data_IF_932828252273
#
_entry.id   IF_932828252273
#
_cell.length_a   1.000
_cell.length_b   1.000
_cell.length_c   1.000
_cell.angle_alpha   90.00
_cell.angle_beta   90.00
_cell.angle_gamma   90.00
#
_symmetry.space_group_name_H-M   'P 1'
#
loop_
_entity.id
_entity.type
_entity.pdbx_description
1 polymer ?
#
# COMPACT_ATOMS: atom_id res chain seq x y z
N UNK A 1 58.76 57.02 -15.79
CA UNK A 1 59.47 56.48 -15.38
C UNK A 1 58.57 55.11 -15.19
N UNK A 2 59.15 53.87 -15.11
CA UNK A 2 58.77 52.31 -14.36
C UNK A 2 57.57 52.46 -14.82
N UNK A 3 57.10 50.76 -14.95
CA UNK A 3 56.09 50.11 -14.86
C UNK A 3 55.66 49.34 -13.20
N UNK A 4 55.05 49.17 -13.06
CA UNK A 4 54.80 48.04 -11.99
C UNK A 4 53.35 47.06 -12.56
N UNK A 5 54.01 45.97 -13.40
CA UNK A 5 53.19 44.80 -13.34
C UNK A 5 53.18 43.81 -12.71
N UNK A 6 52.11 43.39 -11.70
CA UNK A 6 51.84 42.28 -12.02
C UNK A 6 51.35 40.87 -12.69
N UNK A 7 51.95 39.93 -12.88
CA UNK A 7 50.99 39.44 -14.12
C UNK A 7 51.68 38.04 -13.91
N UNK A 8 50.25 37.27 -14.65
CA UNK A 8 50.43 36.05 -14.24
C UNK A 8 50.63 34.58 -13.18
N UNK A 9 49.15 34.31 -13.47
CA UNK A 9 49.61 32.85 -13.16
C UNK A 9 50.23 31.85 -11.72
N UNK A 10 49.89 30.84 -11.19
CA UNK A 10 48.95 29.92 -12.50
C UNK A 10 48.16 29.13 -11.15
N UNK A 11 47.63 27.73 -11.47
CA UNK A 11 46.76 26.69 -10.66
C UNK A 11 45.53 26.81 -10.01
N UNK A 12 44.47 26.17 -9.99
CA UNK A 12 44.35 24.97 -10.77
C UNK A 12 42.68 24.70 -11.34
N UNK A 13 42.47 24.11 -12.07
CA UNK A 13 41.36 24.12 -13.12
C UNK A 13 40.75 22.79 -12.79
N UNK A 14 39.09 23.54 -12.61
CA UNK A 14 37.87 22.73 -13.15
C UNK A 14 37.68 23.37 -14.25
N UNK A 15 37.42 22.80 -15.39
CA UNK A 15 36.72 23.33 -16.48
C UNK A 15 35.61 23.61 -16.41
N UNK A 16 35.07 25.45 -16.53
CA UNK A 16 33.93 25.81 -16.71
C UNK A 16 33.09 25.28 -17.32
N UNK A 17 32.08 24.43 -16.72
CA UNK A 17 30.46 23.85 -17.77
C UNK A 17 30.09 25.12 -18.13
N UNK A 18 29.86 25.30 -19.44
CA UNK A 18 29.88 26.65 -20.69
C UNK A 18 28.57 27.14 -19.95
N UNK A 19 28.68 28.29 -19.84
CA UNK A 19 27.34 29.39 -19.53
C UNK A 19 27.09 29.62 -18.05
N UNK A 20 27.92 29.26 -17.01
CA UNK A 20 27.94 29.74 -15.76
C UNK A 20 29.20 30.46 -15.23
N UNK A 21 28.28 32.14 -14.54
CA UNK A 21 29.28 32.79 -13.64
C UNK A 21 28.76 32.77 -12.62
N UNK A 22 30.04 32.41 -11.19
CA UNK A 22 29.85 32.55 -10.14
C UNK A 22 29.54 33.82 -9.73
N UNK A 23 28.53 34.47 -8.56
CA UNK A 23 28.70 35.62 -7.97
C UNK A 23 28.94 35.80 -6.95
N UNK A 24 29.85 36.44 -5.92
CA UNK A 24 30.36 36.16 -4.64
C UNK A 24 29.79 37.07 -3.67
N UNK A 25 28.68 37.84 -4.07
CA UNK A 25 27.48 38.72 -3.40
C UNK A 25 27.06 39.61 -4.12
N UNK A 26 25.76 39.81 -3.90
CA UNK A 26 24.51 40.74 -4.19
C UNK A 26 24.49 41.72 -2.96
N UNK A 27 24.11 43.28 -3.41
CA UNK A 27 23.68 43.93 -2.66
C UNK A 27 22.18 43.99 -2.99
N UNK A 28 21.28 44.09 -1.86
CA UNK A 28 20.03 43.89 -2.22
C UNK A 28 19.89 45.24 -1.27
N UNK A 29 18.73 46.51 -1.59
CA UNK A 29 17.88 47.43 -0.80
C UNK A 29 17.65 46.81 0.76
N UNK A 30 17.34 48.07 1.84
CA UNK A 30 17.13 47.17 2.93
C UNK A 30 15.51 46.71 2.65
N UNK A 31 14.94 47.24 1.60
CA UNK A 31 13.28 47.35 1.71
C UNK A 31 12.74 46.16 0.69
N UNK A 32 13.07 45.65 0.54
CA UNK A 32 12.78 44.67 -0.64
C UNK A 32 11.57 43.71 0.11
N UNK A 33 10.34 44.00 0.04
CA UNK A 33 9.39 42.77 0.79
C UNK A 33 9.22 41.95 -0.17
N UNK A 34 8.94 40.74 0.00
CA UNK A 34 8.26 40.04 -1.18
C UNK A 34 6.38 40.21 -0.90
N UNK A 35 5.77 40.79 -1.25
CA UNK A 35 3.91 41.00 -1.55
C UNK A 35 3.00 39.99 -1.37
N UNK A 36 3.53 38.99 -2.99
CA UNK A 36 3.20 37.88 -3.20
C UNK A 36 3.74 36.82 -4.02
N UNK A 37 3.13 35.90 -3.96
CA UNK A 37 3.76 34.44 -4.93
C UNK A 37 3.22 33.40 -5.04
N UNK A 38 3.79 33.01 -6.38
CA UNK A 38 2.37 31.98 -7.27
C UNK A 38 3.33 30.43 -6.80
N UNK A 39 2.45 29.33 -6.80
CA UNK A 39 3.47 28.10 -6.91
C UNK A 39 2.37 27.36 -7.89
N UNK A 40 3.16 27.49 -8.96
CA UNK A 40 3.54 25.98 -10.38
C UNK A 40 3.18 24.59 -9.51
N UNK A 41 2.08 23.90 -9.77
CA UNK A 41 2.19 22.26 -9.35
C UNK A 41 3.21 21.38 -10.03
N UNK A 42 2.82 22.22 -11.59
CA UNK A 42 3.27 20.92 -12.76
C UNK A 42 4.81 21.43 -12.90
N UNK A 43 5.31 22.28 -12.50
CA UNK A 43 6.90 22.54 -12.33
C UNK A 43 7.68 22.92 -11.08
N UNK A 44 7.04 22.48 -9.96
CA UNK A 44 7.17 22.97 -8.58
C UNK A 44 8.37 24.01 -8.71
N UNK A 45 7.07 24.91 -8.77
CA UNK A 45 7.98 26.73 -9.11
C UNK A 45 7.88 27.53 -7.98
N UNK A 46 8.28 28.10 -7.46
CA UNK A 46 7.89 29.48 -6.95
C UNK A 46 8.63 30.31 -7.61
N UNK A 47 7.45 31.73 -7.85
CA UNK A 47 8.18 33.05 -8.08
C UNK A 47 7.53 33.94 -7.47
N UNK A 48 8.67 35.19 -6.86
CA UNK A 48 8.49 35.66 -6.19
C UNK A 48 8.44 36.97 -7.14
N UNK A 49 7.75 38.13 -6.98
CA UNK A 49 7.89 39.43 -8.48
C UNK A 49 7.78 40.77 -7.05
N UNK A 50 8.78 41.53 -7.18
CA UNK A 50 8.90 42.32 -6.46
C UNK A 50 8.28 43.85 -7.12
N UNK A 51 7.79 44.86 -6.63
CA UNK A 51 7.25 46.29 -6.86
C UNK A 51 7.31 46.64 -7.88
N UNK A 52 8.87 46.13 -8.29
CA UNK A 52 8.90 46.73 -10.17
C UNK A 52 8.82 45.70 -11.18
N UNK A 53 8.36 44.54 -10.77
CA UNK A 53 8.31 43.41 -12.23
C UNK A 53 9.27 42.76 -12.70
N UNK A 54 10.37 43.09 -11.02
CA UNK A 54 11.75 41.70 -11.48
C UNK A 54 11.80 40.62 -10.59
N UNK A 55 11.79 39.95 -10.85
CA UNK A 55 11.31 38.13 -10.03
C UNK A 55 12.75 37.56 -9.67
N UNK A 56 12.36 36.44 -8.56
CA UNK A 56 13.22 35.66 -8.25
C UNK A 56 12.41 34.57 -7.53
N UNK A 57 13.75 33.48 -8.24
CA UNK A 57 12.74 32.40 -8.63
C UNK A 57 13.43 31.08 -8.25
N UNK A 58 12.74 30.49 -7.31
CA UNK A 58 13.09 29.59 -6.27
C UNK A 58 12.62 28.12 -6.81
N UNK A 59 13.87 27.08 -7.83
CA UNK A 59 13.22 25.81 -7.96
C UNK A 59 13.70 24.87 -6.88
N UNK A 60 13.07 23.77 -7.22
CA UNK A 60 13.18 23.03 -6.00
C UNK A 60 12.49 22.87 -4.66
N UNK A 61 11.68 23.75 -4.33
CA UNK A 61 10.50 23.76 -3.18
C UNK A 61 9.36 22.60 -3.05
N UNK A 62 9.36 21.65 -2.87
CA UNK A 62 7.78 21.21 -2.19
C UNK A 62 7.14 21.34 -1.09
N UNK A 63 5.86 20.92 -1.99
CA UNK A 63 4.24 21.36 -0.94
C UNK A 63 4.24 20.68 0.47
N UNK A 64 4.59 21.16 1.47
CA UNK A 64 4.95 20.45 2.50
C UNK A 64 3.42 19.17 3.26
N UNK A 65 3.54 17.87 2.48
CA UNK A 65 2.88 17.14 2.62
C UNK A 65 1.82 16.41 1.44
N UNK A 66 2.32 16.38 0.91
CA UNK A 66 1.61 15.35 -0.39
C UNK A 66 1.18 14.35 0.36
N UNK A 67 0.01 13.98 0.60
CA UNK A 67 -0.37 12.88 0.72
C UNK A 67 0.58 11.33 -0.01
N UNK A 68 1.74 11.19 -0.44
CA UNK A 68 2.62 10.49 -0.88
C UNK A 68 1.69 8.92 -0.89
N UNK A 69 1.35 8.36 -1.73
CA UNK A 69 1.11 7.01 -2.01
C UNK A 69 2.47 6.35 -2.55
N UNK A 70 3.27 5.93 -1.61
CA UNK A 70 4.67 4.99 -2.30
C UNK A 70 4.38 3.74 -2.50
N UNK A 71 3.72 3.71 -3.70
CA UNK A 71 3.69 2.72 -4.42
C UNK A 71 4.97 2.37 -5.22
N UNK A 72 5.94 1.47 -5.41
CA UNK A 72 7.14 1.35 -6.21
C UNK A 72 7.08 1.48 -7.75
N UNK A 73 8.05 1.59 -8.25
CA UNK A 73 8.09 1.76 -9.65
C UNK A 73 7.62 0.17 -9.86
N UNK A 74 6.44 -0.53 -10.16
CA UNK A 74 6.03 -1.61 -10.22
C UNK A 74 5.66 -1.31 -12.09
N UNK A 75 5.76 -2.17 -12.89
CA UNK A 75 4.86 -2.01 -14.15
C UNK A 75 3.11 -1.23 -13.80
N UNK A 76 2.99 -0.61 -14.41
CA UNK A 76 1.37 0.21 -14.72
C UNK A 76 0.76 -1.58 -14.08
N UNK A 77 0.07 -1.83 -13.05
CA UNK A 77 -0.56 -3.13 -13.09
C UNK A 77 -1.39 -4.11 -13.96
N UNK A 78 -1.03 -5.12 -14.31
CA UNK A 78 -1.66 -6.00 -15.62
C UNK A 78 -3.48 -5.95 -15.58
N UNK A 79 -3.80 -5.80 -14.25
CA UNK A 79 -5.06 -4.86 -13.41
C UNK A 79 -4.85 -4.08 -12.39
N UNK A 80 -4.92 -2.97 -12.35
CA UNK A 80 -5.15 -2.28 -11.04
C UNK A 80 -5.67 -2.80 -10.01
N UNK A 81 -4.96 -2.18 -8.77
CA UNK A 81 -5.45 -2.29 -7.42
C UNK A 81 -6.50 -1.88 -7.19
N UNK A 82 -7.65 -1.98 -6.48
CA UNK A 82 -8.90 -1.77 -6.50
C UNK A 82 -9.03 -1.04 -4.66
N UNK A 83 -8.66 -0.07 -4.48
CA UNK A 83 -9.59 0.31 -3.08
C UNK A 83 -11.03 1.20 -2.99
N UNK A 84 -11.32 0.59 -2.01
CA UNK A 84 -13.11 0.77 -1.90
C UNK A 84 -13.39 0.98 -0.65
N UNK A 85 -12.71 0.46 0.39
CA UNK A 85 -13.37 0.71 1.93
C UNK A 85 -13.26 2.36 2.95
N UNK A 86 -13.87 2.50 3.93
CA UNK A 86 -13.68 4.06 4.36
C UNK A 86 -12.22 3.62 5.52
N UNK A 87 -11.61 4.27 5.49
CA UNK A 87 -10.55 4.20 6.28
C UNK A 87 -9.53 3.11 6.32
N UNK A 88 -9.74 2.73 4.62
CA UNK A 88 -9.25 1.46 4.30
C UNK A 88 -8.03 1.24 3.03
N UNK A 89 -7.40 0.11 2.61
CA UNK A 89 -6.47 0.12 1.62
C UNK A 89 -6.11 -1.05 0.90
N UNK A 90 -6.37 -0.89 -0.46
CA UNK A 90 -6.20 -2.04 -1.02
C UNK A 90 -4.73 -1.53 -1.98
N UNK A 91 -3.73 -2.63 -1.88
CA UNK A 91 -2.55 -2.74 -2.77
C UNK A 91 -2.36 -4.03 -3.49
N UNK A 92 -1.66 -4.05 -5.02
CA UNK A 92 -1.22 -5.07 -5.70
C UNK A 92 -2.32 -5.29 -7.04
N UNK A 93 -1.58 -6.30 -7.61
CA UNK A 93 -2.55 -6.56 -9.09
C UNK A 93 -3.37 -6.92 -8.93
N UNK A 94 -4.44 -6.48 -9.74
CA UNK A 94 -5.79 -6.78 -9.28
C UNK A 94 -6.70 -6.84 -7.30
N UNK A 95 -5.57 -6.22 -6.77
CA UNK A 95 -5.56 -6.05 -5.36
C UNK A 95 -7.01 -5.39 -4.90
N UNK A 96 -8.08 -5.69 -4.05
CA UNK A 96 -9.32 -5.28 -3.16
C UNK A 96 -9.15 -5.32 -2.08
N UNK A 97 -9.59 -4.37 -1.89
CA UNK A 97 -10.08 -3.88 -0.12
C UNK A 97 -11.07 -3.09 -0.33
N UNK A 98 -12.24 -3.95 0.80
CA UNK A 98 -13.48 -4.04 0.09
C UNK A 98 -14.40 -3.64 1.62
N UNK A 99 -13.79 -3.45 2.73
CA UNK A 99 -15.08 -2.80 3.77
C UNK A 99 -13.94 -1.87 5.12
N UNK A 100 -14.33 -1.38 5.87
CA UNK A 100 -13.96 -0.79 6.76
C UNK A 100 -13.09 -1.17 7.89
N UNK A 101 -11.95 -0.45 8.00
CA UNK A 101 -10.47 -1.08 8.88
C UNK A 101 -10.51 -1.84 8.45
N UNK A 102 -10.23 -2.31 6.87
CA UNK A 102 -9.27 -3.05 6.45
C UNK A 102 -8.18 -2.10 5.62
N UNK A 103 -6.99 -3.43 5.89
CA UNK A 103 -5.83 -3.32 4.76
C UNK A 103 -6.39 -4.72 4.68
N UNK A 104 -6.69 -4.63 3.16
CA UNK A 104 -6.59 -5.94 1.83
C UNK A 104 -5.56 -5.34 0.87
N UNK A 105 -5.04 -6.33 -0.03
CA UNK A 105 -3.65 -6.25 -0.28
C UNK A 105 -2.82 -7.69 -1.13
N UNK A 106 -2.59 -7.60 -2.30
CA UNK A 106 -1.80 -8.26 -3.29
C UNK A 106 -2.87 -9.01 -4.93
N UNK A 107 -1.84 -9.82 -4.97
CA UNK A 107 -2.18 -9.86 -6.24
C UNK A 107 -3.67 -11.16 -6.86
N UNK A 108 -4.68 -10.55 -7.57
CA UNK A 108 -5.92 -10.72 -7.16
C UNK A 108 -6.78 -10.78 -5.52
N UNK A 109 -6.09 -9.95 -5.10
CA UNK A 109 -6.64 -9.87 -3.99
C UNK A 109 -8.21 -9.81 -3.19
N UNK A 110 -8.72 -8.96 -2.25
CA UNK A 110 -9.81 -9.17 -2.02
C UNK A 110 -10.79 -10.47 -0.53
N UNK A 111 -9.80 -11.25 -0.02
CA UNK A 111 -8.67 -12.24 -0.47
C UNK A 111 -7.57 -12.35 -0.72
N UNK A 112 -6.81 -13.54 -0.58
CA UNK A 112 -5.61 -13.30 0.17
C UNK A 112 -5.61 -13.74 2.12
N UNK A 113 -4.42 -14.40 2.47
CA UNK A 113 -4.62 -14.24 3.51
C UNK A 113 -4.34 -14.89 5.34
N UNK A 114 -3.38 -14.53 5.67
CA UNK A 114 -3.17 -15.49 7.34
C UNK A 114 -2.98 -14.63 8.62
N UNK A 115 -3.80 -15.24 9.56
CA UNK A 115 -3.59 -14.49 11.03
C UNK A 115 -3.74 -13.21 11.28
N UNK A 116 -4.52 -12.49 10.53
CA UNK A 116 -5.20 -10.94 10.45
C UNK A 116 -6.67 -11.21 11.69
N UNK A 117 -6.16 -11.26 12.59
CA UNK A 117 -6.92 -11.79 14.12
C UNK A 117 -8.21 -10.46 14.37
N UNK A 118 -9.34 -10.73 14.75
CA UNK A 118 -10.04 -9.52 14.35
C UNK A 118 -10.24 -8.16 13.08
N UNK A 119 -9.59 -8.59 12.10
CA UNK A 119 -9.48 -8.09 10.95
C UNK A 119 -9.55 -9.11 9.59
N UNK A 120 -9.23 -8.58 8.53
CA UNK A 120 -9.79 -8.41 7.42
C UNK A 120 -8.79 -8.73 6.14
N UNK A 121 -8.83 -9.09 4.90
CA UNK A 121 -7.64 -9.71 4.23
C UNK A 121 -7.28 -10.08 2.85
N UNK A 122 -6.42 -10.06 2.26
CA UNK A 122 -4.51 -9.29 2.41
C UNK A 122 -3.61 -10.20 1.96
N UNK A 123 -4.10 -10.86 0.38
CA UNK A 123 -3.25 -11.33 -0.49
C UNK A 123 -3.17 -11.56 -1.65
N UNK A 124 -2.25 -12.83 -2.49
CA UNK A 124 -2.58 -12.99 -4.09
C UNK A 124 -3.87 -14.16 -4.26
N UNK A 125 -4.69 -13.91 -4.79
CA UNK A 125 -5.65 -14.97 -5.58
C UNK A 125 -5.77 -16.36 -4.88
N UNK A 126 -7.51 -17.34 -4.79
CA UNK A 126 -8.52 -16.60 -4.88
C UNK A 126 -9.30 -17.54 -3.49
N UNK A 127 -9.18 -18.54 -3.55
CA UNK A 127 -9.32 -19.66 -2.26
C UNK A 127 -9.03 -19.60 -0.71
N UNK A 128 -8.16 -19.93 0.10
CA UNK A 128 -7.79 -19.64 1.47
C UNK A 128 -6.63 -20.74 1.71
N UNK A 129 -5.31 -21.07 1.82
CA UNK A 129 -4.47 -21.27 2.57
C UNK A 129 -4.16 -19.89 4.08
N UNK A 130 -5.56 -19.88 4.11
CA UNK A 130 -5.93 -18.70 5.67
C UNK A 130 -5.91 -19.69 6.89
N UNK A 131 -4.59 -19.89 6.99
CA UNK A 131 -4.55 -21.07 8.19
C UNK A 131 -4.46 -20.03 9.37
N UNK A 132 -4.83 -20.36 10.76
CA UNK A 132 -4.56 -20.33 11.90
C UNK A 132 -5.34 -18.70 12.58
N UNK A 133 -5.81 -17.76 11.26
CA UNK A 133 -6.32 -16.58 12.41
C UNK A 133 -7.70 -16.42 13.08
N UNK A 134 -7.51 -16.54 14.32
CA UNK A 134 -8.42 -17.24 15.22
C UNK A 134 -9.15 -15.75 15.45
N UNK A 135 -10.49 -15.70 15.60
CA UNK A 135 -11.56 -14.61 15.91
C UNK A 135 -11.18 -13.34 14.41
N UNK A 136 -10.89 -14.09 13.25
CA UNK A 136 -11.12 -13.41 12.57
C UNK A 136 -12.02 -13.64 11.47
N UNK A 137 -12.30 -12.66 10.43
CA UNK A 137 -13.30 -12.89 9.14
C UNK A 137 -11.84 -13.00 8.28
N UNK A 138 -12.68 -14.64 7.33
CA UNK A 138 -11.13 -14.80 5.80
C UNK A 138 -11.82 -14.50 4.73
N UNK A 139 -11.16 -14.38 3.71
CA UNK A 139 -9.95 -14.48 3.29
C UNK A 139 -9.39 -14.85 2.45
N UNK A 140 -9.65 -14.95 1.19
CA UNK A 140 -9.01 -16.51 0.04
C UNK A 140 -7.74 -16.76 -0.28
N UNK A 141 -7.55 -17.48 -1.36
CA UNK A 141 -6.24 -18.10 -2.32
C UNK A 141 -6.51 -19.74 -2.89
N UNK A 142 -5.83 -19.58 -4.04
CA UNK A 142 -5.63 -20.45 -4.90
C UNK A 142 -6.98 -20.64 -5.31
N UNK A 143 -7.32 -22.34 -5.40
CA UNK A 143 -8.47 -23.18 -6.08
C UNK A 143 -8.93 -24.14 -5.67
N UNK A 144 -9.25 -24.39 -4.29
CA UNK A 144 -9.48 -23.17 -3.26
C UNK A 144 -8.95 -23.28 -2.35
N UNK A 145 -8.50 -24.47 -1.36
CA UNK A 145 -7.11 -24.74 -0.69
C UNK A 145 -6.98 -23.96 0.22
N UNK A 146 -7.42 -24.60 1.63
CA UNK A 146 -6.09 -24.39 2.80
C UNK A 146 -6.22 -24.00 4.17
N UNK A 147 -7.59 -23.41 4.59
CA UNK A 147 -7.89 -22.76 5.52
C UNK A 147 -7.75 -23.01 6.90
N UNK A 148 -6.50 -24.19 7.45
CA UNK A 148 -6.36 -25.06 8.56
C UNK A 148 -6.76 -23.98 9.59
N UNK A 149 -7.17 -24.76 11.08
CA UNK A 149 -6.53 -24.54 12.38
C UNK A 149 -7.03 -23.20 12.77
N UNK A 150 -7.27 -22.51 12.35
CA UNK A 150 -8.18 -21.17 12.77
C UNK A 150 -9.11 -21.51 13.58
N UNK A 151 -9.20 -21.23 14.80
CA UNK A 151 -10.28 -21.55 16.05
C UNK A 151 -10.91 -20.16 16.51
N UNK A 152 -12.21 -20.39 17.03
CA UNK A 152 -12.76 -19.53 17.00
C UNK A 152 -13.17 -18.44 15.91
N UNK A 153 -12.82 -18.92 14.90
CA UNK A 153 -12.61 -18.11 13.43
C UNK A 153 -14.03 -17.99 12.60
N UNK A 154 -14.20 -16.88 11.45
CA UNK A 154 -15.39 -16.83 11.35
C UNK A 154 -14.68 -17.21 10.02
N UNK A 155 -14.79 -18.14 9.68
CA UNK A 155 -14.20 -18.74 7.87
C UNK A 155 -15.29 -18.43 7.12
N UNK A 156 -14.85 -16.95 5.78
CA UNK A 156 -16.05 -16.57 5.35
C UNK A 156 -15.72 -16.52 3.84
N UNK A 157 -13.91 -16.81 3.51
CA UNK A 157 -13.42 -16.95 2.53
C UNK A 157 -13.47 -17.66 1.57
N UNK A 158 -13.25 -17.69 0.26
CA UNK A 158 -13.10 -18.31 -0.79
C UNK A 158 -12.64 -19.96 -0.69
N UNK A 159 -13.12 -21.13 -1.29
CA UNK A 159 -13.36 -22.31 -1.07
C UNK A 159 -12.22 -23.49 -0.42
N UNK A 160 -12.04 -22.70 0.78
CA UNK A 160 -10.77 -23.07 1.32
C UNK A 160 -10.54 -23.49 3.20
N UNK A 161 -11.25 -22.77 4.07
CA UNK A 161 -12.92 -22.30 3.52
C UNK A 161 -13.23 -23.75 3.06
N UNK A 162 -13.37 -25.34 3.22
CA UNK A 162 -13.05 -25.59 1.71
C UNK A 162 -12.03 -26.91 1.67
N UNK A 163 -10.75 -26.45 2.66
CA UNK A 163 -9.62 -27.36 2.88
C UNK A 163 -9.23 -27.12 4.20
N UNK A 164 -10.73 -26.86 5.17
CA UNK A 164 -10.01 -26.09 6.45
C UNK A 164 -9.87 -27.21 7.78
N UNK A 165 -9.38 -27.90 7.34
CA UNK A 165 -8.93 -28.89 8.61
C UNK A 165 -8.84 -28.42 10.40
N UNK A 166 -8.75 -29.03 11.03
CA UNK A 166 -8.84 -28.90 12.44
C UNK A 166 -9.66 -27.92 13.20
N UNK A 167 -10.02 -26.59 12.19
CA UNK A 167 -10.50 -25.42 13.19
C UNK A 167 -11.58 -25.95 13.79
N UNK A 168 -11.34 -25.76 15.00
CA UNK A 168 -12.09 -25.93 16.01
C UNK A 168 -13.13 -25.10 17.03
N UNK A 169 -14.07 -25.10 17.26
CA UNK A 169 -14.83 -24.06 18.10
C UNK A 169 -15.45 -22.34 17.32
N UNK A 170 -15.25 -22.74 15.59
CA UNK A 170 -15.23 -21.67 14.65
C UNK A 170 -16.46 -21.99 14.05
N UNK A 171 -17.04 -21.15 13.05
CA UNK A 171 -17.91 -20.99 12.30
C UNK A 171 -17.55 -20.64 10.70
N UNK A 172 -17.82 -21.97 10.05
CA UNK A 172 -17.62 -21.88 8.68
C UNK A 172 -18.28 -21.77 7.82
N UNK A 173 -18.60 -20.48 7.53
CA UNK A 173 -19.60 -20.04 6.47
C UNK A 173 -19.17 -19.63 5.44
N UNK A 174 -19.60 -20.63 4.54
CA UNK A 174 -19.02 -20.79 3.15
C UNK A 174 -17.39 -20.65 2.80
N UNK A 175 -16.89 -20.37 1.84
CA UNK A 175 -17.40 -20.23 0.15
C UNK A 175 -17.50 -21.92 -0.09
N UNK A 176 -16.58 -22.93 0.61
CA UNK A 176 -17.04 -23.97 1.07
C UNK A 176 -17.15 -24.67 2.35
N UNK A 177 -17.70 -23.83 3.13
CA UNK A 177 -17.41 -24.48 4.53
C UNK A 177 -17.53 -25.78 4.86
N UNK A 178 -16.76 -26.30 5.33
CA UNK A 178 -16.88 -27.96 5.85
C UNK A 178 -16.90 -28.77 4.78
N UNK A 179 -16.80 -28.35 3.68
CA UNK A 179 -15.89 -29.05 2.53
C UNK A 179 -14.51 -29.09 3.13
N UNK A 180 -14.07 -30.57 3.04
CA UNK A 180 -12.01 -30.54 3.15
C UNK A 180 -11.86 -30.09 4.44
N UNK A 181 -13.11 -29.93 5.46
CA UNK A 181 -12.54 -29.72 6.87
C UNK A 181 -12.56 -30.67 7.68
N UNK A 182 -11.50 -31.49 7.54
CA UNK A 182 -11.59 -32.42 9.03
C UNK A 182 -11.16 -32.28 10.59
N UNK A 183 -11.60 -32.48 11.66
CA UNK A 183 -11.60 -32.64 12.25
C UNK A 183 -11.82 -31.36 13.31
N UNK A 184 -12.55 -30.46 12.51
CA UNK A 184 -13.15 -29.24 12.89
C UNK A 184 -14.12 -29.41 13.85
N UNK A 185 -14.22 -29.79 15.00
CA UNK A 185 -14.89 -30.20 16.01
C UNK A 185 -15.22 -28.74 16.90
N UNK A 186 -16.76 -29.06 17.60
CA UNK A 186 -17.33 -28.34 18.23
C UNK A 186 -17.36 -26.99 17.66
N UNK A 187 -17.23 -26.93 16.60
CA UNK A 187 -16.97 -26.21 15.30
C UNK A 187 -19.42 -25.76 15.43
N UNK A 188 -19.80 -24.94 14.66
CA UNK A 188 -20.54 -24.24 13.65
C UNK A 188 -20.28 -24.64 12.48
N UNK A 189 -20.91 -25.58 11.06
CA UNK A 189 -20.99 -25.53 9.89
C UNK A 189 -22.16 -25.09 9.20
N UNK A 190 -22.14 -24.27 8.46
CA UNK A 190 -23.37 -23.54 8.18
C UNK A 190 -23.55 -23.64 6.29
N UNK A 191 -24.45 -23.58 5.55
CA UNK A 191 -24.35 -23.54 4.24
C UNK A 191 -23.42 -24.59 3.29
N UNK A 192 -23.20 -23.96 2.26
CA UNK A 192 -22.22 -24.55 1.46
C UNK A 192 -20.64 -24.66 1.71
N UNK A 193 -20.42 -26.14 2.03
CA UNK A 193 -20.67 -26.81 2.15
C UNK A 193 -20.22 -28.08 3.10
N UNK A 194 -21.06 -27.47 4.32
CA UNK A 194 -21.04 -27.81 5.59
C UNK A 194 -21.09 -29.12 6.14
N UNK A 195 -20.01 -29.86 6.11
CA UNK A 195 -20.19 -31.14 6.36
C UNK A 195 -19.52 -32.42 5.09
N UNK A 196 -19.08 -32.03 3.81
CA UNK A 196 -19.21 -32.45 3.33
C UNK A 196 -17.64 -32.47 3.12
N UNK A 197 -16.87 -34.33 3.12
CA UNK A 197 -15.70 -34.19 3.67
C UNK A 197 -15.35 -33.43 4.51
N UNK A 198 -15.73 -33.23 6.15
CA UNK A 198 -15.25 -32.87 6.88
C UNK A 198 -15.05 -33.98 8.21
N UNK A 199 -14.55 -34.62 7.46
CA UNK A 199 -14.50 -36.04 8.65
C UNK A 199 -14.27 -35.62 9.49
N UNK A 200 -14.64 -36.21 10.98
CA UNK A 200 -13.96 -36.27 12.46
C UNK A 200 -14.63 -34.96 12.68
N UNK A 201 -15.35 -34.39 12.33
CA UNK A 201 -16.02 -32.65 13.01
C UNK A 201 -16.79 -33.24 14.19
N UNK A 202 -16.12 -33.42 15.06
CA UNK A 202 -17.19 -34.36 16.47
C UNK A 202 -17.68 -32.93 17.08
N UNK A 203 -19.05 -33.27 18.03
CA UNK A 203 -19.99 -32.14 18.92
C UNK A 203 -19.73 -30.79 17.93
N UNK A 204 -19.76 -30.56 16.65
CA UNK A 204 -20.23 -29.67 15.71
C UNK A 204 -21.52 -30.11 15.46
N UNK A 205 -22.00 -28.80 14.78
CA UNK A 205 -23.59 -28.47 14.41
C UNK A 205 -23.54 -28.25 12.91
N UNK A 206 -24.46 -29.12 12.30
CA UNK A 206 -24.47 -29.25 10.73
C UNK A 206 -25.90 -28.45 10.79
N UNK A 207 -25.64 -27.58 9.64
CA UNK A 207 -27.44 -27.03 9.17
C UNK A 207 -27.56 -26.79 7.74
#
# INVERSE_FOLDING_TARGET
MFESKLNKNKANGYPSLNGFKKIDRIYLPKDIYVYQGEFDSDNNLITFTNTTGGTFTVTGITTGRVLNWYAEYSAAPTTAPIVLGYSSIAIGDNAQANSDEMFVYGVQSGVEATNANNSNFLGQSAGYQATNASNSNFFGNSAGFQATNAYGSNFLGQSAGGYANDASYSNFLGQSAGYQATNASNSNFFGQSAGYQATNAYNSNFF
#
